data_IF_784420583629
#
_entry.id   IF_784420583629
#
_cell.length_a   1.000
_cell.length_b   1.000
_cell.length_c   1.000
_cell.angle_alpha   90.00
_cell.angle_beta   90.00
_cell.angle_gamma   90.00
#
_symmetry.space_group_name_H-M   'P 1'
#
loop_
_entity.id
_entity.type
_entity.pdbx_description
1 polymer ?
#
# COMPACT_ATOMS: atom_id res chain seq x y z
N UNK A 1 -26.95 16.81 -7.79
CA UNK A 1 -27.75 16.59 -6.77
C UNK A 1 -26.73 15.85 -6.00
N UNK A 2 -25.56 16.62 -5.20
CA UNK A 2 -24.96 15.60 -3.76
C UNK A 2 -23.85 15.08 -4.55
N UNK A 3 -22.33 16.20 -4.76
CA UNK A 3 -20.86 15.76 -4.63
C UNK A 3 -20.57 15.74 -3.15
N UNK A 4 -20.86 16.69 -2.17
CA UNK A 4 -20.81 17.12 -0.76
C UNK A 4 -21.05 15.98 -0.47
N UNK A 5 -21.89 14.78 -0.74
CA UNK A 5 -22.31 14.34 0.24
C UNK A 5 -21.72 12.78 -0.29
N UNK A 6 -21.67 12.41 -1.09
CA UNK A 6 -20.37 11.44 -1.85
C UNK A 6 -18.80 11.48 -1.25
N UNK A 7 -18.47 13.02 -1.40
CA UNK A 7 -16.87 13.31 -0.55
C UNK A 7 -16.68 13.06 0.39
N UNK A 8 -17.86 13.03 1.57
CA UNK A 8 -18.13 13.10 2.90
C UNK A 8 -18.00 11.71 3.35
N UNK A 9 -18.67 11.00 2.54
CA UNK A 9 -18.75 9.48 2.57
C UNK A 9 -17.75 8.75 2.19
N UNK A 10 -16.69 9.37 1.43
CA UNK A 10 -15.47 8.82 1.14
C UNK A 10 -14.44 8.93 2.08
N UNK A 11 -14.47 10.12 2.38
CA UNK A 11 -13.62 10.84 3.93
C UNK A 11 -13.55 9.83 5.08
N UNK A 12 -15.15 9.49 5.29
CA UNK A 12 -15.16 8.68 6.64
C UNK A 12 -14.59 7.58 6.18
N UNK A 13 -14.63 6.29 4.54
CA UNK A 13 -14.34 5.37 4.24
C UNK A 13 -13.06 5.20 4.44
N UNK A 14 -11.99 5.97 4.51
CA UNK A 14 -10.63 6.09 4.96
C UNK A 14 -10.34 6.75 6.11
N UNK A 15 -10.82 7.24 6.67
CA UNK A 15 -11.00 7.60 8.31
C UNK A 15 -11.30 5.81 9.03
N UNK A 16 -12.30 5.55 9.06
CA UNK A 16 -12.31 4.08 9.20
C UNK A 16 -11.25 3.07 8.82
N UNK A 17 -10.93 3.25 7.74
CA UNK A 17 -10.04 2.07 7.64
C UNK A 17 -8.65 2.48 8.30
N UNK A 18 -8.23 3.47 8.25
CA UNK A 18 -6.89 4.02 9.22
C UNK A 18 -6.95 3.55 10.40
N UNK A 19 -8.56 3.86 11.52
CA UNK A 19 -8.86 3.67 12.58
C UNK A 19 -8.63 2.15 12.87
N UNK A 20 -9.12 1.41 11.92
CA UNK A 20 -8.94 0.12 12.40
C UNK A 20 -7.58 -0.49 12.01
N UNK A 21 -6.82 -0.56 11.08
CA UNK A 21 -5.79 -0.47 10.98
C UNK A 21 -4.80 -0.58 12.22
N UNK A 22 -4.85 0.88 13.17
CA UNK A 22 -4.56 1.48 14.44
C UNK A 22 -4.87 0.12 15.22
N UNK A 23 -6.30 0.44 15.62
CA UNK A 23 -6.61 -1.09 16.16
C UNK A 23 -6.39 -2.28 16.05
N UNK A 24 -5.93 -2.72 14.92
CA UNK A 24 -5.11 -3.84 14.84
C UNK A 24 -3.57 -3.68 15.40
N UNK A 25 -3.02 -3.41 15.15
CA UNK A 25 -1.64 -2.63 15.77
C UNK A 25 -1.56 -2.91 16.43
N UNK A 26 -2.11 -1.89 17.41
CA UNK A 26 -1.92 -1.46 18.95
C UNK A 26 -2.34 -2.83 19.53
N UNK A 27 -3.26 -3.89 19.61
CA UNK A 27 -3.82 -5.45 19.69
C UNK A 27 -2.74 -6.08 19.32
N UNK A 28 -2.21 -6.13 18.46
CA UNK A 28 -1.10 -7.32 17.72
C UNK A 28 0.09 -6.44 18.85
N UNK A 29 0.40 -5.61 19.25
CA UNK A 29 1.80 -5.43 19.94
C UNK A 29 1.28 -5.71 21.16
N UNK A 30 0.21 -5.51 22.19
CA UNK A 30 -0.30 -5.58 23.21
C UNK A 30 -0.16 -7.34 23.65
N UNK A 31 -0.65 -8.12 22.62
CA UNK A 31 -0.84 -9.54 22.16
C UNK A 31 0.45 -9.86 22.14
N UNK A 32 2.00 -9.45 21.28
CA UNK A 32 2.71 -9.70 21.50
C UNK A 32 3.58 -9.47 22.73
N UNK A 33 3.13 -8.72 23.45
CA UNK A 33 4.17 -7.78 24.61
C UNK A 33 3.68 -9.18 25.64
N UNK A 34 2.02 -9.60 25.65
CA UNK A 34 2.02 -10.80 26.65
C UNK A 34 2.44 -12.43 26.29
N UNK A 35 2.29 -12.56 25.43
CA UNK A 35 3.27 -13.53 24.32
C UNK A 35 4.62 -13.88 25.23
N UNK A 36 5.24 -12.98 24.48
CA UNK A 36 6.86 -12.84 25.12
C UNK A 36 7.31 -12.57 26.53
N UNK A 37 6.41 -11.93 27.53
CA UNK A 37 6.52 -12.50 28.63
C UNK A 37 6.03 -13.60 29.29
N UNK A 38 5.01 -14.63 28.55
CA UNK A 38 4.47 -15.91 29.04
C UNK A 38 5.51 -17.17 27.98
N UNK A 39 6.71 -16.62 27.50
CA UNK A 39 7.53 -17.45 27.31
C UNK A 39 8.14 -17.36 27.85
N UNK A 40 8.53 -15.68 28.44
CA UNK A 40 9.76 -15.89 29.54
C UNK A 40 9.92 -16.98 30.47
N UNK A 41 8.39 -16.54 31.24
CA UNK A 41 7.96 -17.28 32.54
C UNK A 41 8.25 -18.56 31.96
N UNK A 42 7.86 -19.28 31.13
CA UNK A 42 7.96 -20.56 30.91
C UNK A 42 9.20 -21.18 30.60
N UNK A 43 10.07 -20.19 30.64
CA UNK A 43 11.67 -20.40 29.97
C UNK A 43 12.36 -21.01 31.43
N UNK A 44 12.05 -19.54 32.34
CA UNK A 44 12.97 -19.71 33.48
C UNK A 44 12.14 -20.75 34.43
N UNK A 45 11.00 -21.59 34.48
CA UNK A 45 10.36 -22.64 34.97
C UNK A 45 11.06 -23.69 34.49
N UNK A 46 11.16 -24.40 32.86
CA UNK A 46 12.50 -24.70 32.63
C UNK A 46 13.32 -25.13 33.17
N UNK A 47 14.06 -24.28 33.64
CA UNK A 47 15.32 -24.14 33.77
C UNK A 47 15.52 -24.67 35.24
N UNK A 48 14.60 -23.60 36.02
CA UNK A 48 14.14 -24.33 37.62
C UNK A 48 14.31 -25.73 38.08
N UNK A 49 13.06 -26.51 36.81
CA UNK A 49 12.95 -27.47 37.22
C UNK A 49 14.06 -28.90 37.12
N UNK A 50 14.86 -28.06 35.90
CA UNK A 50 16.47 -29.36 35.55
C UNK A 50 17.13 -29.12 36.53
N UNK A 51 17.04 -28.33 37.45
CA UNK A 51 17.84 -28.47 38.65
C UNK A 51 18.01 -29.28 39.66
N UNK A 52 16.19 -29.93 39.55
CA UNK A 52 15.90 -30.81 40.74
C UNK A 52 16.85 -32.46 40.69
N UNK A 53 16.55 -32.50 39.35
CA UNK A 53 17.04 -34.23 38.94
C UNK A 53 18.59 -34.26 39.71
N UNK A 54 19.57 -33.24 39.44
CA UNK A 54 20.77 -33.06 39.43
C UNK A 54 20.81 -32.68 40.89
N UNK A 55 20.08 -31.69 41.74
CA UNK A 55 20.00 -31.39 43.21
C UNK A 55 19.62 -33.00 43.93
N UNK A 56 18.84 -33.73 43.94
CA UNK A 56 18.64 -34.48 44.68
C UNK A 56 19.66 -35.36 44.79
N UNK A 57 20.49 -35.94 43.55
CA UNK A 57 21.46 -36.54 43.64
C UNK A 57 23.10 -36.06 44.07
N UNK A 58 23.21 -34.56 44.22
CA UNK A 58 24.15 -33.89 44.99
C UNK A 58 23.64 -34.31 46.32
N UNK A 59 22.42 -33.56 46.83
CA UNK A 59 22.27 -34.03 48.45
C UNK A 59 22.61 -35.20 49.12
N UNK A 60 22.22 -36.23 48.04
CA UNK A 60 22.19 -38.16 48.52
C UNK A 60 23.97 -37.88 48.76
N UNK A 61 24.63 -37.97 47.39
CA UNK A 61 26.26 -37.72 47.61
C UNK A 61 26.89 -36.51 48.90
N UNK A 62 26.21 -35.89 49.04
CA UNK A 62 27.15 -35.03 50.00
C UNK A 62 26.26 -35.35 51.24
N UNK A 63 25.49 -36.06 51.28
CA UNK A 63 25.21 -36.91 52.77
C UNK A 63 25.65 -38.05 53.45
N UNK A 64 26.05 -39.01 52.20
CA UNK A 64 26.83 -40.35 52.32
C UNK A 64 28.35 -39.73 52.76
N UNK A 65 28.38 -38.91 52.51
CA UNK A 65 30.10 -38.20 52.34
C UNK A 65 30.22 -37.14 53.84
N UNK A 66 29.20 -37.48 54.74
CA UNK A 66 29.16 -36.30 55.88
C UNK A 66 29.30 -34.76 55.70
N UNK A 67 28.64 -34.28 54.50
CA UNK A 67 29.03 -32.82 53.86
C UNK A 67 27.98 -31.87 54.23
N UNK A 68 27.90 -30.71 54.18
CA UNK A 68 26.95 -29.75 54.42
C UNK A 68 25.82 -29.94 53.28
N UNK A 69 24.62 -30.21 53.78
CA UNK A 69 23.53 -30.40 52.46
C UNK A 69 22.32 -29.30 52.62
N UNK A 70 22.71 -27.89 53.35
CA UNK A 70 21.54 -27.13 54.27
C UNK A 70 21.02 -26.00 52.83
N UNK A 71 22.41 -26.20 51.62
CA UNK A 71 22.17 -25.56 50.54
C UNK A 71 21.71 -26.22 49.78
N UNK A 72 22.29 -26.89 49.21
CA UNK A 72 21.39 -28.06 48.13
C UNK A 72 19.88 -28.42 48.15
N UNK A 73 19.42 -28.74 49.64
CA UNK A 73 18.26 -28.40 49.85
C UNK A 73 17.35 -27.54 49.95
N UNK A 74 18.05 -26.40 50.51
CA UNK A 74 16.95 -25.37 50.18
C UNK A 74 17.27 -24.68 48.85
N UNK A 75 18.03 -25.01 47.70
CA UNK A 75 17.63 -25.19 46.52
C UNK A 75 17.09 -25.97 46.03
N UNK A 76 16.62 -26.95 46.47
CA UNK A 76 15.45 -28.10 45.30
C UNK A 76 14.25 -27.72 46.13
N UNK A 77 13.90 -26.66 47.65
CA UNK A 77 12.85 -26.57 48.31
C UNK A 77 12.49 -25.31 47.75
N UNK A 78 13.13 -24.46 46.86
CA UNK A 78 13.29 -23.10 46.26
C UNK A 78 12.29 -23.21 45.13
N UNK A 79 12.87 -24.39 44.13
CA UNK A 79 12.59 -25.03 43.11
C UNK A 79 11.10 -25.52 43.14
N UNK A 80 10.82 -26.17 44.45
CA UNK A 80 9.50 -26.69 44.70
C UNK A 80 8.48 -26.37 44.79
N UNK A 81 8.87 -24.93 45.45
CA UNK A 81 8.13 -23.75 45.76
C UNK A 81 7.41 -23.51 44.31
N UNK A 82 8.65 -22.64 43.76
CA UNK A 82 8.42 -22.35 42.14
C UNK A 82 7.44 -23.31 40.83
N UNK A 83 7.72 -24.17 41.04
CA UNK A 83 6.85 -25.84 40.90
C UNK A 83 5.53 -25.79 41.19
N UNK A 84 5.24 -25.58 42.26
CA UNK A 84 3.81 -25.38 42.82
C UNK A 84 2.87 -24.22 42.55
N UNK A 85 3.64 -23.31 42.67
CA UNK A 85 2.82 -21.73 42.50
C UNK A 85 2.81 -21.91 40.74
N UNK A 86 3.67 -22.39 39.93
CA UNK A 86 3.07 -22.03 38.71
C UNK A 86 2.27 -23.14 38.20
N UNK A 87 2.42 -24.78 38.52
CA UNK A 87 1.29 -25.62 38.45
C UNK A 87 -0.27 -25.24 38.96
N UNK A 88 -0.21 -24.26 40.48
CA UNK A 88 -1.23 -23.88 40.49
C UNK A 88 -1.52 -22.41 39.75
N UNK A 89 -0.75 -21.71 38.90
CA UNK A 89 -1.35 -20.79 37.96
C UNK A 89 -2.31 -21.52 37.01
N UNK A 90 -3.37 -19.91 36.29
CA UNK A 90 -4.37 -20.12 35.43
C UNK A 90 -3.21 -20.21 34.33
N UNK A 91 -2.34 -21.13 33.48
CA UNK A 91 -1.51 -21.25 32.33
C UNK A 91 -1.89 -21.85 31.16
N UNK A 92 -3.18 -22.84 31.79
CA UNK A 92 -3.59 -23.94 31.09
C UNK A 92 -2.51 -24.97 30.47
N UNK A 93 -1.11 -24.86 30.73
CA UNK A 93 -0.16 -26.45 30.11
C UNK A 93 -0.19 -27.11 30.97
N UNK A 94 -0.62 -27.72 31.64
CA UNK A 94 -0.82 -28.75 33.02
C UNK A 94 -2.10 -29.38 32.76
N UNK A 95 -2.61 -30.47 33.13
CA UNK A 95 -4.05 -31.05 32.96
C UNK A 95 -4.33 -31.32 34.61
N UNK A 96 -5.11 -32.16 34.97
CA UNK A 96 -5.34 -32.45 36.46
C UNK A 96 -4.81 -33.81 36.90
N UNK A 97 -4.09 -34.65 35.99
CA UNK A 97 -3.19 -35.96 35.99
C UNK A 97 -1.28 -35.33 36.31
N UNK A 98 -1.32 -34.27 35.49
CA UNK A 98 0.00 -33.47 36.01
C UNK A 98 0.36 -32.72 36.87
N UNK A 99 -1.08 -32.32 37.37
CA UNK A 99 -0.67 -31.76 38.89
C UNK A 99 -0.87 -32.73 39.38
N UNK A 100 -1.56 -34.25 39.71
CA UNK A 100 -1.12 -35.26 40.06
C UNK A 100 -0.20 -35.54 40.54
N UNK A 101 0.87 -36.09 39.69
CA UNK A 101 2.24 -36.49 39.32
C UNK A 101 3.47 -35.20 39.67
N UNK A 102 2.89 -34.34 39.76
CA UNK A 102 3.77 -33.08 40.30
C UNK A 102 3.78 -33.17 41.58
N UNK A 103 2.37 -32.80 42.62
CA UNK A 103 1.93 -33.19 43.44
C UNK A 103 2.15 -33.93 44.43
N UNK A 104 2.69 -35.59 43.89
CA UNK A 104 3.44 -36.88 44.24
C UNK A 104 4.64 -36.90 44.53
N UNK A 105 5.68 -35.65 43.41
CA UNK A 105 6.33 -35.45 43.34
C UNK A 105 6.97 -34.58 44.56
N UNK A 106 6.42 -33.62 44.78
CA UNK A 106 6.62 -32.72 45.77
C UNK A 106 6.10 -33.29 47.23
N UNK A 107 5.37 -34.50 47.73
CA UNK A 107 5.30 -35.19 48.74
C UNK A 107 6.79 -36.52 49.01
N UNK A 108 7.02 -36.71 47.65
CA UNK A 108 7.96 -37.94 48.05
C UNK A 108 9.48 -37.12 48.51
N UNK A 109 9.66 -35.84 48.07
CA UNK A 109 10.70 -35.25 48.14
C UNK A 109 10.68 -34.78 49.88
N UNK A 110 9.48 -34.16 50.42
CA UNK A 110 9.29 -34.27 51.91
C UNK A 110 9.74 -35.51 52.49
N UNK A 111 8.85 -36.92 52.15
CA UNK A 111 9.33 -37.85 52.76
C UNK A 111 11.00 -38.00 52.83
N UNK A 112 11.96 -37.60 51.68
CA UNK A 112 13.19 -38.20 51.60
C UNK A 112 13.53 -37.14 52.94
N UNK A 113 13.11 -35.63 52.76
CA UNK A 113 14.17 -34.80 53.69
C UNK A 113 13.64 -35.73 54.89
N UNK A 114 12.59 -36.29 55.74
CA UNK A 114 12.34 -37.16 56.93
C UNK A 114 13.33 -37.90 57.10
N UNK A 115 13.93 -38.81 56.11
CA UNK A 115 14.35 -40.04 55.97
C UNK A 115 15.76 -39.17 56.18
N UNK A 116 16.54 -38.56 55.80
CA UNK A 116 17.83 -37.44 56.13
C UNK A 116 17.81 -37.18 57.33
N UNK A 117 16.48 -35.96 57.69
CA UNK A 117 16.60 -36.02 59.14
C UNK A 117 16.78 -36.92 60.36
N UNK A 118 16.44 -38.00 59.96
CA UNK A 118 16.15 -39.11 61.16
C UNK A 118 17.69 -40.31 60.65
N UNK A 119 18.15 -40.13 60.03
CA UNK A 119 18.92 -40.75 59.87
C UNK A 119 19.19 -42.21 59.43
N UNK A 120 18.37 -42.82 58.49
CA UNK A 120 17.92 -43.92 58.16
C UNK A 120 18.63 -44.09 56.86
N UNK A 121 20.22 -44.50 57.09
CA UNK A 121 20.90 -44.50 56.14
C UNK A 121 20.78 -45.76 54.79
N UNK A 122 20.09 -47.11 55.56
CA UNK A 122 19.58 -48.53 55.14
C UNK A 122 18.39 -48.07 54.29
N UNK A 123 17.94 -46.95 53.84
CA UNK A 123 16.57 -46.56 53.28
C UNK A 123 17.05 -44.97 52.22
N UNK A 124 18.15 -44.47 52.52
CA UNK A 124 18.37 -43.44 51.89
C UNK A 124 18.77 -43.23 50.11
N UNK A 125 19.51 -44.61 49.87
CA UNK A 125 20.16 -45.31 48.29
C UNK A 125 18.86 -45.37 47.79
N UNK A 126 17.98 -46.02 48.53
CA UNK A 126 16.61 -46.83 47.98
C UNK A 126 15.51 -45.58 47.30
N UNK A 127 15.38 -44.44 48.58
CA UNK A 127 14.32 -43.53 48.50
C UNK A 127 15.05 -42.87 47.55
N UNK A 128 16.22 -42.21 47.55
CA UNK A 128 16.69 -41.20 46.76
C UNK A 128 16.84 -41.68 45.41
N UNK A 129 17.16 -43.17 44.56
CA UNK A 129 16.61 -43.37 43.56
C UNK A 129 15.14 -43.24 42.87
N UNK A 130 14.47 -43.78 43.97
CA UNK A 130 13.03 -43.34 43.36
C UNK A 130 12.54 -42.22 43.40
N UNK A 131 13.08 -41.25 44.48
CA UNK A 131 12.62 -39.87 43.95
C UNK A 131 12.96 -39.37 42.79
N UNK A 132 14.62 -39.81 42.50
CA UNK A 132 15.19 -39.47 41.41
C UNK A 132 14.71 -40.18 39.50
N UNK A 133 14.14 -41.42 39.92
CA UNK A 133 13.44 -41.54 39.06
C UNK A 133 11.90 -40.99 38.40
N UNK A 134 11.22 -40.67 39.78
CA UNK A 134 9.83 -39.74 39.81
C UNK A 134 10.44 -38.56 39.39
N UNK A 135 11.53 -37.84 39.67
CA UNK A 135 11.82 -36.46 39.26
C UNK A 135 12.14 -36.19 37.54
N UNK A 136 12.89 -37.32 36.79
CA UNK A 136 12.87 -37.67 35.96
C UNK A 136 11.86 -37.61 34.71
N UNK A 137 10.64 -38.42 35.34
CA UNK A 137 10.10 -38.37 34.26
C UNK A 137 8.56 -37.63 34.25
N UNK A 138 8.29 -36.73 35.22
CA UNK A 138 7.95 -35.81 35.86
C UNK A 138 8.44 -34.24 35.29
N UNK A 139 9.57 -34.12 35.05
CA UNK A 139 10.52 -33.17 34.57
C UNK A 139 10.76 -33.51 33.14
N UNK A 140 11.05 -34.30 32.57
CA UNK A 140 10.60 -34.86 31.16
C UNK A 140 9.38 -34.22 30.82
N UNK A 141 8.43 -34.09 31.25
CA UNK A 141 7.01 -34.21 30.75
C UNK A 141 6.59 -33.16 31.01
N UNK A 142 7.04 -32.27 31.72
CA UNK A 142 6.92 -30.84 31.95
C UNK A 142 8.16 -29.93 30.31
N UNK A 143 8.76 -30.27 30.51
CA UNK A 143 9.67 -30.11 29.71
C UNK A 143 9.27 -30.19 28.17
N UNK A 144 8.97 -31.35 28.10
CA UNK A 144 7.99 -31.45 26.50
C UNK A 144 6.48 -30.88 26.57
N UNK A 145 5.83 -30.66 27.17
CA UNK A 145 4.83 -29.67 27.34
C UNK A 145 4.94 -27.89 27.06
N UNK A 146 5.67 -27.88 28.11
CA UNK A 146 5.93 -25.85 28.06
C UNK A 146 7.20 -25.87 26.80
N UNK A 147 7.69 -26.76 26.60
CA UNK A 147 8.25 -26.87 24.91
C UNK A 147 6.95 -26.46 23.53
N UNK A 148 6.06 -27.44 23.87
CA UNK A 148 4.93 -27.45 22.50
C UNK A 148 4.27 -26.18 23.09
N UNK A 149 4.04 -25.74 24.48
CA UNK A 149 3.06 -24.34 24.35
C UNK A 149 4.19 -23.29 23.98
N UNK A 150 5.59 -23.04 24.12
CA UNK A 150 6.05 -21.99 23.63
C UNK A 150 5.84 -22.05 21.84
N UNK A 151 6.19 -23.76 21.76
CA UNK A 151 6.44 -23.37 20.05
C UNK A 151 4.91 -22.93 19.65
N UNK A 152 3.54 -23.16 20.17
CA UNK A 152 2.48 -22.77 19.61
C UNK A 152 2.30 -21.25 19.83
N UNK A 153 2.81 -20.34 20.71
CA UNK A 153 2.92 -19.00 20.71
C UNK A 153 3.65 -18.47 19.83
N UNK A 154 4.73 -18.92 19.28
CA UNK A 154 5.60 -18.47 18.29
C UNK A 154 4.72 -18.50 17.22
N UNK A 155 3.93 -19.92 16.86
CA UNK A 155 3.03 -19.74 15.69
C UNK A 155 2.27 -19.27 15.40
N UNK A 156 1.71 -18.51 16.75
CA UNK A 156 0.59 -17.95 16.97
C UNK A 156 0.75 -16.23 16.30
N UNK A 157 2.18 -15.42 16.87
CA UNK A 157 2.67 -14.76 16.67
C UNK A 157 3.56 -14.58 15.28
N UNK A 158 3.63 -15.25 14.50
CA UNK A 158 4.12 -15.80 12.93
C UNK A 158 2.51 -15.38 12.65
N UNK A 159 1.49 -16.41 12.51
CA UNK A 159 0.21 -15.84 12.32
C UNK A 159 -0.44 -14.32 12.24
N UNK A 160 -0.07 -13.68 12.99
CA UNK A 160 -0.19 -12.48 13.42
C UNK A 160 0.28 -11.47 12.60
N UNK A 161 1.73 -11.86 12.64
CA UNK A 161 2.64 -10.93 11.76
C UNK A 161 2.52 -10.69 10.26
N UNK A 162 1.63 -12.33 9.82
CA UNK A 162 1.68 -12.80 8.55
C UNK A 162 0.47 -11.89 8.18
N UNK A 163 -0.97 -11.50 8.98
CA UNK A 163 -2.10 -11.17 8.40
C UNK A 163 -1.92 -9.66 8.29
N UNK A 164 -1.20 -9.05 9.40
CA UNK A 164 -0.49 -7.72 9.44
C UNK A 164 -0.02 -7.21 8.16
N UNK A 165 1.06 -8.09 7.65
CA UNK A 165 1.72 -7.88 6.30
C UNK A 165 0.80 -8.27 5.15
N UNK A 166 -0.46 -9.10 5.26
CA UNK A 166 -1.36 -8.88 3.97
C UNK A 166 -2.29 -7.93 4.41
N UNK A 167 -2.57 -7.35 5.50
CA UNK A 167 -3.59 -5.84 5.83
C UNK A 167 -2.96 -4.77 4.87
N UNK A 168 -1.39 -5.44 5.17
CA UNK A 168 -0.57 -3.91 4.55
C UNK A 168 -0.54 -3.56 3.00
N UNK A 169 -0.50 -4.70 2.43
CA UNK A 169 -0.24 -4.90 1.03
C UNK A 169 -1.54 -4.83 0.36
N UNK A 170 -2.84 -5.43 0.73
CA UNK A 170 -3.99 -4.75 0.31
C UNK A 170 -4.38 -2.94 0.75
N UNK A 171 -4.38 -3.02 1.84
CA UNK A 171 -4.09 -1.29 1.85
C UNK A 171 -3.25 -0.26 0.93
N UNK A 172 -2.03 -0.82 0.47
CA UNK A 172 -1.19 -0.42 -0.76
C UNK A 172 -1.73 -0.42 -1.69
N UNK A 173 -1.83 -1.82 -2.08
CA UNK A 173 -3.10 -1.81 -3.76
C UNK A 173 -3.74 -0.83 -4.11
N UNK A 174 -5.10 -0.94 -2.86
CA UNK A 174 -6.48 -0.29 -2.92
C UNK A 174 -5.61 1.35 -2.97
N UNK A 175 -4.76 1.48 -2.39
CA UNK A 175 -4.68 3.37 -2.49
C UNK A 175 -3.73 3.51 -3.74
N UNK A 176 -2.91 2.88 -4.78
CA UNK A 176 -2.57 3.00 -5.78
C UNK A 176 -3.63 2.89 -6.61
N UNK A 177 -4.55 2.19 -6.82
CA UNK A 177 -6.05 1.87 -7.41
C UNK A 177 -6.84 3.14 -7.85
N UNK A 178 -6.70 3.17 -6.52
CA UNK A 178 -7.60 4.59 -5.73
C UNK A 178 -7.07 5.95 -6.51
N UNK A 179 -5.52 6.50 -6.44
CA UNK A 179 -5.07 6.98 -6.70
C UNK A 179 -5.14 7.32 -8.40
N UNK A 180 -4.65 5.95 -8.79
CA UNK A 180 -4.70 6.11 -10.60
C UNK A 180 -6.31 5.92 -11.08
N UNK A 181 -7.08 5.91 -10.75
CA UNK A 181 -8.38 6.16 -11.07
C UNK A 181 -9.22 7.64 -11.12
N UNK A 182 -8.64 8.24 -9.86
CA UNK A 182 -9.38 9.55 -9.65
C UNK A 182 -7.73 10.28 -10.44
N UNK A 183 -6.69 10.11 -10.64
CA UNK A 183 -6.14 11.16 -11.76
C UNK A 183 -6.38 10.75 -13.35
N UNK A 184 -6.70 9.54 -13.34
CA UNK A 184 -7.20 9.59 -14.79
C UNK A 184 -8.74 10.31 -14.97
N UNK A 185 -9.93 10.66 -13.99
CA UNK A 185 -10.89 11.13 -14.04
C UNK A 185 -10.58 12.57 -13.96
N UNK A 186 -9.32 13.03 -13.15
CA UNK A 186 -9.05 14.04 -13.13
C UNK A 186 -8.40 15.09 -14.89
N UNK A 187 -7.89 14.22 -14.88
CA UNK A 187 -7.18 14.43 -16.47
C UNK A 187 -7.50 14.31 -17.95
N UNK A 188 -8.65 13.59 -17.75
CA UNK A 188 -9.55 13.76 -19.22
C UNK A 188 -10.58 13.88 -19.29
N UNK A 189 -11.30 14.31 -20.75
CA UNK A 189 -12.57 14.87 -20.77
C UNK A 189 -13.19 13.21 -20.89
N UNK A 190 -14.48 13.47 -19.84
CA UNK A 190 -15.02 12.01 -20.11
C UNK A 190 -16.18 11.50 -21.33
N UNK A 191 -16.28 12.56 -22.34
CA UNK A 191 -16.85 12.30 -23.43
C UNK A 191 -16.09 11.93 -24.93
N UNK A 192 -14.45 12.41 -24.79
CA UNK A 192 -14.28 12.01 -25.83
C UNK A 192 -12.81 11.24 -25.01
N UNK A 193 -12.22 11.18 -24.18
CA UNK A 193 -11.12 10.79 -23.81
C UNK A 193 -9.83 11.18 -23.85
N UNK A 194 -10.12 12.41 -24.61
CA UNK A 194 -8.96 13.41 -24.57
C UNK A 194 -8.26 13.62 -23.34
N UNK A 195 -6.91 14.67 -23.49
CA UNK A 195 -6.68 15.10 -22.20
C UNK A 195 -7.91 16.44 -21.58
N UNK A 196 -7.95 17.08 -20.62
CA UNK A 196 -8.94 17.97 -19.98
C UNK A 196 -8.36 18.86 -19.66
N UNK A 197 -8.91 20.55 -20.18
CA UNK A 197 -8.19 21.84 -19.77
C UNK A 197 -7.58 21.59 -18.63
N UNK A 198 -8.21 21.15 -17.29
CA UNK A 198 -7.24 21.30 -15.93
C UNK A 198 -6.20 20.43 -16.04
N UNK A 199 -5.44 19.24 -17.23
CA UNK A 199 -4.39 19.06 -16.92
C UNK A 199 -3.17 20.00 -17.78
N UNK A 200 -3.44 20.49 -18.51
CA UNK A 200 -2.77 21.73 -19.77
C UNK A 200 -1.68 22.24 -19.62
N UNK A 201 -1.68 23.03 -18.16
CA UNK A 201 -0.52 23.40 -17.40
C UNK A 201 0.62 22.25 -16.77
N UNK A 202 0.21 21.25 -16.48
CA UNK A 202 1.08 19.96 -16.08
C UNK A 202 1.47 19.69 -17.32
N UNK A 203 1.21 19.47 -18.59
CA UNK A 203 1.93 19.03 -19.64
C UNK A 203 2.59 19.93 -20.11
N UNK A 204 2.48 21.18 -20.31
CA UNK A 204 2.50 22.19 -21.01
C UNK A 204 4.16 22.58 -20.45
N UNK A 205 4.57 22.30 -19.16
CA UNK A 205 5.89 22.33 -18.41
C UNK A 205 6.43 21.07 -19.08
N UNK A 206 6.06 20.37 -18.61
CA UNK A 206 6.72 18.70 -19.13
C UNK A 206 7.14 19.00 -20.97
N UNK A 207 6.54 19.54 -22.09
CA UNK A 207 6.64 19.26 -23.23
C UNK A 207 7.86 20.43 -23.36
N UNK A 208 7.73 22.16 -22.54
CA UNK A 208 8.60 22.88 -22.67
C UNK A 208 9.86 22.37 -22.66
N UNK A 209 9.69 21.99 -21.06
CA UNK A 209 11.37 21.35 -20.97
C UNK A 209 11.99 20.70 -21.78
N UNK A 210 11.09 19.63 -22.40
CA UNK A 210 11.72 18.64 -23.54
C UNK A 210 11.80 19.47 -25.00
N UNK A 211 11.02 20.25 -25.14
CA UNK A 211 11.11 20.82 -26.44
C UNK A 211 13.02 21.74 -25.80
N UNK A 212 13.26 22.94 -25.39
CA UNK A 212 14.23 23.28 -24.83
C UNK A 212 15.49 22.55 -24.76
N UNK A 213 15.47 21.39 -24.35
CA UNK A 213 16.77 20.23 -24.33
C UNK A 213 16.75 19.54 -25.55
N UNK A 214 15.80 19.27 -26.35
CA UNK A 214 15.76 18.70 -28.00
C UNK A 214 15.99 20.29 -29.28
N UNK A 215 15.82 20.88 -28.69
CA UNK A 215 16.06 21.91 -29.72
C UNK A 215 15.08 22.30 -30.42
N UNK A 216 14.05 21.60 -30.60
CA UNK A 216 12.73 21.52 -31.14
C UNK A 216 11.84 22.95 -30.36
N UNK A 217 11.05 23.54 -31.31
CA UNK A 217 9.72 24.25 -31.47
C UNK A 217 8.52 23.59 -30.91
N UNK A 218 7.80 24.45 -29.80
CA UNK A 218 7.16 23.83 -29.19
C UNK A 218 5.46 25.12 -30.13
N UNK A 219 4.43 24.42 -30.24
CA UNK A 219 3.50 25.01 -30.50
C UNK A 219 2.03 24.75 -30.08
N UNK A 220 1.23 25.73 -29.79
CA UNK A 220 -0.14 25.40 -29.57
C UNK A 220 -1.10 25.79 -30.73
N UNK A 221 -2.27 24.59 -31.12
CA UNK A 221 -3.16 24.58 -32.43
C UNK A 221 -4.35 24.48 -31.19
N UNK A 222 -5.36 25.74 -31.17
CA UNK A 222 -7.11 25.67 -31.10
C UNK A 222 -7.29 25.78 -32.50
N UNK A 223 -8.50 24.69 -32.06
CA UNK A 223 -9.33 24.17 -32.86
C UNK A 223 -10.71 24.40 -32.43
N UNK A 224 -11.50 24.36 -33.58
CA UNK A 224 -12.85 24.73 -33.59
C UNK A 224 -13.81 23.89 -34.08
N UNK A 225 -14.63 23.61 -34.05
CA UNK A 225 -15.55 23.33 -35.08
C UNK A 225 -16.56 23.72 -35.49
N UNK A 226 -16.31 24.05 -37.03
CA UNK A 226 -17.10 25.17 -37.45
C UNK A 226 -18.88 24.52 -37.51
N UNK A 227 -19.82 25.34 -37.59
CA UNK A 227 -21.08 25.58 -37.55
C UNK A 227 -21.52 24.55 -36.17
N UNK A 228 -21.30 24.19 -35.26
CA UNK A 228 -21.21 22.98 -34.06
C UNK A 228 -22.73 22.78 -33.19
N UNK A 229 -22.88 24.47 -33.19
CA UNK A 229 -24.06 25.03 -32.59
C UNK A 229 -25.31 24.81 -33.54
N UNK A 230 -25.01 24.87 -35.01
CA UNK A 230 -26.07 24.57 -36.24
C UNK A 230 -26.27 22.84 -36.25
N UNK A 231 -25.34 22.05 -35.69
CA UNK A 231 -25.18 20.73 -35.20
C UNK A 231 -26.08 19.86 -34.37
N UNK A 232 -26.31 20.54 -33.71
CA UNK A 232 -26.47 20.43 -31.98
C UNK A 232 -28.42 21.10 -32.14
N UNK A 233 -28.14 21.94 -32.86
CA UNK A 233 -29.61 22.65 -33.36
C UNK A 233 -30.92 22.01 -34.27
N UNK A 234 -30.03 21.08 -35.16
CA UNK A 234 -30.77 20.67 -36.77
C UNK A 234 -30.55 18.95 -35.96
N UNK A 235 -29.54 18.25 -35.67
CA UNK A 235 -29.63 17.08 -35.16
C UNK A 235 -29.62 16.27 -33.75
N UNK A 236 -29.63 17.68 -33.22
CA UNK A 236 -29.98 17.10 -31.66
C UNK A 236 -28.71 16.64 -30.77
N UNK A 237 -28.28 16.73 -29.91
CA UNK A 237 -27.19 16.86 -28.86
C UNK A 237 -26.46 15.73 -28.56
N UNK A 238 -27.02 14.15 -28.81
CA UNK A 238 -26.49 13.18 -29.44
C UNK A 238 -25.86 12.49 -30.84
N UNK A 239 -26.26 13.62 -31.51
CA UNK A 239 -25.79 13.75 -33.04
C UNK A 239 -24.63 13.94 -32.77
N UNK A 240 -24.34 15.38 -32.09
CA UNK A 240 -23.39 16.19 -31.55
C UNK A 240 -22.01 15.98 -30.82
N UNK A 241 -22.81 14.29 -29.99
CA UNK A 241 -21.55 14.02 -29.16
C UNK A 241 -21.08 13.05 -29.99
N UNK A 242 -21.67 12.71 -30.92
CA UNK A 242 -21.19 11.57 -31.42
C UNK A 242 -20.36 12.32 -32.86
N UNK A 243 -20.06 13.82 -33.03
CA UNK A 243 -19.47 14.44 -33.68
C UNK A 243 -18.31 14.49 -33.24
N UNK A 244 -18.27 15.02 -31.73
CA UNK A 244 -17.29 15.34 -30.76
C UNK A 244 -16.19 14.08 -30.69
N UNK A 245 -16.91 12.94 -30.28
CA UNK A 245 -16.02 12.05 -30.16
C UNK A 245 -15.27 11.61 -31.71
N UNK A 246 -16.10 12.00 -32.63
CA UNK A 246 -15.23 10.99 -33.96
C UNK A 246 -14.10 12.22 -34.58
N UNK A 247 -14.21 13.64 -34.38
CA UNK A 247 -13.68 14.66 -34.00
C UNK A 247 -12.34 14.23 -33.25
N UNK A 248 -12.24 13.56 -31.89
CA UNK A 248 -11.52 13.52 -31.33
C UNK A 248 -10.61 12.35 -31.43
N UNK A 249 -11.38 11.34 -31.96
CA UNK A 249 -10.40 9.90 -32.97
C UNK A 249 -9.60 10.70 -33.81
N UNK A 250 -9.58 11.05 -35.08
CA UNK A 250 -9.42 12.18 -35.95
C UNK A 250 -8.26 12.33 -35.49
N UNK A 251 -8.64 13.68 -34.39
CA UNK A 251 -7.10 14.03 -34.14
C UNK A 251 -6.46 13.31 -33.41
N UNK A 252 -6.40 12.24 -32.49
CA UNK A 252 -5.79 11.38 -32.11
C UNK A 252 -4.83 10.30 -33.54
N UNK A 253 -5.51 9.52 -34.70
CA UNK A 253 -5.00 9.21 -35.61
C UNK A 253 -4.17 10.08 -36.25
N UNK A 254 -4.24 11.38 -36.34
CA UNK A 254 -3.32 12.00 -37.07
C UNK A 254 -2.11 12.79 -36.26
N UNK A 255 -2.33 12.51 -35.03
CA UNK A 255 -1.13 13.23 -34.25
C UNK A 255 -0.36 12.17 -33.43
N UNK A 256 0.87 12.76 -32.95
CA UNK A 256 2.10 11.70 -33.08
C UNK A 256 2.08 11.31 -31.42
N UNK A 257 2.90 10.24 -31.12
CA UNK A 257 2.32 9.92 -29.73
C UNK A 257 2.57 10.85 -28.38
N UNK A 258 3.96 11.50 -28.95
CA UNK A 258 4.77 12.76 -28.08
C UNK A 258 3.83 13.69 -28.25
N UNK A 259 2.52 14.43 -28.95
CA UNK A 259 1.90 15.27 -29.09
C UNK A 259 0.95 15.60 -27.63
N UNK A 260 0.14 16.42 -27.19
CA UNK A 260 -0.91 16.53 -26.79
C UNK A 260 -1.59 17.02 -27.20
N UNK A 261 -3.17 15.85 -26.56
CA UNK A 261 -4.68 16.79 -27.63
C UNK A 261 -5.42 17.06 -26.03
N UNK A 262 -6.35 18.30 -25.93
CA UNK A 262 -7.04 18.39 -25.18
C UNK A 262 -8.47 19.11 -25.26
N UNK A 263 -9.51 18.39 -24.96
CA UNK A 263 -10.74 19.13 -24.86
C UNK A 263 -10.73 20.33 -24.03
N UNK A 264 -10.70 21.38 -24.84
CA UNK A 264 -10.83 22.84 -24.07
C UNK A 264 -11.70 23.39 -23.65
N UNK A 265 -12.99 23.33 -24.35
CA UNK A 265 -13.94 23.41 -24.64
C UNK A 265 -15.41 22.92 -24.73
N UNK A 266 -16.22 23.44 -24.89
CA UNK A 266 -17.28 22.23 -25.59
C UNK A 266 -17.51 21.83 -26.74
N UNK A 267 -16.37 22.72 -27.82
CA UNK A 267 -16.45 21.98 -29.44
C UNK A 267 -15.16 22.80 -29.59
N UNK A 268 -14.28 23.15 -28.32
CA UNK A 268 -12.63 23.40 -29.00
C UNK A 268 -12.15 22.76 -28.48
N UNK A 269 -10.94 22.33 -29.42
CA UNK A 269 -9.80 21.54 -29.37
C UNK A 269 -8.52 21.88 -29.24
N UNK A 270 -7.77 22.21 -28.23
CA UNK A 270 -5.93 22.31 -28.04
C UNK A 270 -5.01 21.01 -27.83
N UNK A 271 -3.92 21.65 -28.89
CA UNK A 271 -3.08 20.56 -29.39
C UNK A 271 -1.88 21.33 -29.05
N UNK A 272 -0.62 20.66 -28.06
CA UNK A 272 0.39 21.13 -28.17
C UNK A 272 1.10 19.81 -28.94
N UNK A 273 1.77 20.90 -29.85
CA UNK A 273 2.72 19.79 -30.84
C UNK A 273 4.46 20.37 -30.74
N UNK A 274 5.17 19.20 -30.61
CA UNK A 274 6.90 19.99 -31.14
C UNK A 274 7.07 19.31 -32.75
N UNK A 275 8.22 20.23 -32.78
CA UNK A 275 8.10 20.46 -34.29
C UNK A 275 10.37 20.74 -34.25
N UNK A 276 10.38 20.61 -35.84
CA UNK A 276 11.81 20.76 -35.92
C UNK A 276 11.99 22.44 -36.89
N UNK A 277 11.02 22.36 -37.67
CA UNK A 277 10.87 23.49 -38.90
C UNK A 277 9.75 23.73 -38.81
N UNK A 278 9.20 25.10 -39.36
CA UNK A 278 7.96 25.99 -39.19
C UNK A 278 6.74 25.49 -40.31
N UNK A 279 7.48 25.16 -41.48
CA UNK A 279 6.77 24.39 -42.35
C UNK A 279 6.31 23.18 -42.22
N UNK A 280 6.24 22.20 -41.71
CA UNK A 280 6.30 21.06 -40.68
C UNK A 280 4.95 21.12 -39.83
N UNK A 281 4.69 22.16 -39.15
CA UNK A 281 3.85 22.80 -37.91
C UNK A 281 3.02 22.84 -39.10
N UNK A 282 2.45 23.52 -40.21
CA UNK A 282 1.73 24.13 -41.22
C UNK A 282 1.09 23.20 -41.77
N UNK A 283 1.80 22.58 -42.51
CA UNK A 283 2.25 20.96 -43.31
C UNK A 283 0.52 19.69 -42.04
N UNK A 284 1.24 19.99 -40.67
CA UNK A 284 0.59 19.26 -39.34
C UNK A 284 -1.07 19.75 -39.08
N UNK A 285 -1.35 21.14 -39.31
CA UNK A 285 -2.48 21.92 -39.22
C UNK A 285 -3.10 21.42 -40.13
N UNK A 286 -3.01 21.87 -41.74
CA UNK A 286 -3.60 21.44 -42.79
C UNK A 286 -4.14 19.93 -42.92
N UNK A 287 -3.06 19.06 -42.62
CA UNK A 287 -3.45 17.86 -42.15
C UNK A 287 -4.60 17.09 -41.55
N UNK A 288 -4.60 17.73 -40.39
CA UNK A 288 -5.71 17.87 -39.35
C UNK A 288 -7.17 18.29 -39.83
N UNK A 289 -6.77 19.35 -40.56
CA UNK A 289 -7.77 20.15 -40.72
C UNK A 289 -8.73 19.62 -41.96
N UNK A 290 -7.79 18.71 -42.69
CA UNK A 290 -8.19 18.42 -44.28
C UNK A 290 -8.74 16.59 -44.08
N UNK A 291 -8.51 15.87 -42.79
CA UNK A 291 -8.97 14.77 -42.42
C UNK A 291 -9.89 14.69 -41.57
N UNK A 292 -10.24 16.15 -41.36
CA UNK A 292 -11.92 16.32 -40.82
C UNK A 292 -12.69 16.80 -41.63
N UNK A 293 -12.19 17.33 -42.47
CA UNK A 293 -12.90 17.65 -44.00
C UNK A 293 -12.95 16.27 -44.77
N UNK A 294 -12.50 15.97 -44.82
CA UNK A 294 -12.64 14.69 -45.50
C UNK A 294 -13.11 13.54 -45.32
N UNK A 295 -13.22 13.31 -43.63
CA UNK A 295 -14.34 12.12 -43.14
C UNK A 295 -15.49 12.10 -43.06
N UNK A 296 -16.44 11.63 -43.27
CA UNK A 296 -18.28 11.26 -43.02
C UNK A 296 -18.34 10.92 -41.66
N UNK A 297 -18.83 12.22 -40.88
CA UNK A 297 -18.77 11.99 -39.60
C UNK A 297 -20.78 11.94 -39.55
N UNK A 298 -21.59 12.56 -40.09
CA UNK A 298 -22.82 12.63 -40.40
C UNK A 298 -23.15 12.63 -41.62
N UNK A 299 -24.11 12.48 -42.19
CA UNK A 299 -24.95 13.51 -43.72
C UNK A 299 -24.48 14.55 -44.04
N UNK A 300 -24.06 15.61 -43.30
CA UNK A 300 -23.24 16.91 -43.01
C UNK A 300 -22.30 16.73 -43.10
N UNK A 301 -21.36 17.54 -43.84
CA UNK A 301 -20.05 18.27 -44.11
C UNK A 301 -19.67 18.76 -42.67
N UNK A 302 -18.94 18.08 -41.78
CA UNK A 302 -17.86 18.72 -40.53
C UNK A 302 -16.65 19.16 -41.09
N UNK A 303 -16.10 20.50 -40.70
CA UNK A 303 -15.12 21.25 -40.86
C UNK A 303 -14.51 21.62 -39.57
N UNK A 304 -13.12 22.09 -39.67
CA UNK A 304 -12.48 22.52 -38.06
C UNK A 304 -12.20 23.92 -38.83
N UNK A 305 -12.01 25.11 -38.23
CA UNK A 305 -10.67 25.96 -38.45
C UNK A 305 -9.91 25.79 -37.13
N UNK A 306 -8.73 26.26 -37.75
CA UNK A 306 -7.10 26.22 -36.84
C UNK A 306 -6.69 27.06 -36.52
N UNK A 307 -6.18 27.78 -35.27
CA UNK A 307 -5.33 28.77 -34.72
C UNK A 307 -4.04 28.26 -34.57
N UNK A 308 -2.87 28.97 -34.84
CA UNK A 308 -1.61 29.01 -34.55
C UNK A 308 -0.38 29.86 -33.52
N UNK A 309 -0.35 29.28 -32.89
CA UNK A 309 1.48 29.70 -32.01
C UNK A 309 2.19 29.25 -31.66
N UNK A 310 3.02 29.92 -32.02
CA UNK A 310 4.34 29.17 -31.53
C UNK A 310 4.63 29.90 -30.01
N UNK A 311 5.39 28.79 -29.55
CA UNK A 311 5.73 28.92 -28.12
C UNK A 311 7.25 29.27 -28.02
N UNK A 312 7.23 30.70 -27.26
CA UNK A 312 8.57 31.48 -27.02
C UNK A 312 8.94 30.97 -25.36
N UNK A 313 9.98 31.07 -24.72
CA UNK A 313 10.27 30.67 -23.20
C UNK A 313 10.08 31.82 -22.36
N UNK A 314 9.82 32.69 -22.82
CA UNK A 314 9.57 34.37 -22.77
C UNK A 314 8.25 34.73 -22.16
N UNK A 315 6.61 33.92 -22.31
CA UNK A 315 5.83 34.59 -22.12
C UNK A 315 4.96 32.91 -21.55
N UNK A 316 3.62 33.56 -20.95
CA UNK A 316 2.82 32.88 -20.63
C UNK A 316 2.61 31.60 -21.33
N UNK A 317 2.07 30.64 -20.55
CA UNK A 317 1.08 29.92 -21.42
C UNK A 317 0.21 30.50 -22.07
N UNK A 318 -0.36 31.36 -21.30
CA UNK A 318 -1.83 32.12 -21.41
C UNK A 318 -1.91 32.85 -22.66
N UNK A 319 -1.05 33.90 -22.67
CA UNK A 319 -0.32 34.82 -23.85
C UNK A 319 -0.27 33.54 -25.21
N UNK A 320 0.16 32.99 -25.43
CA UNK A 320 0.52 31.39 -26.47
C UNK A 320 -1.13 31.18 -26.87
N UNK A 321 -1.90 31.08 -25.72
CA UNK A 321 -3.56 30.30 -26.26
C UNK A 321 -4.41 31.91 -26.82
N UNK A 322 -3.97 33.00 -26.17
CA UNK A 322 -4.31 34.12 -26.90
C UNK A 322 -4.24 34.17 -28.07
N UNK A 323 -2.73 34.17 -28.43
CA UNK A 323 -2.65 34.43 -29.48
C UNK A 323 -3.30 33.16 -30.77
N UNK A 324 -3.01 32.14 -30.60
CA UNK A 324 -3.98 31.12 -31.15
C UNK A 324 -5.53 31.04 -31.27
N UNK A 325 -5.82 31.76 -30.27
CA UNK A 325 -7.71 32.12 -30.37
C UNK A 325 -7.46 32.78 -31.39
N UNK A 326 -6.55 33.95 -31.31
CA UNK A 326 -6.79 35.82 -31.99
C UNK A 326 -6.43 34.79 -34.00
N UNK A 327 -5.62 34.34 -33.88
CA UNK A 327 -5.62 33.48 -34.86
C UNK A 327 -6.35 32.32 -35.33
N UNK A 328 -7.22 31.80 -34.74
CA UNK A 328 -8.59 31.10 -34.75
C UNK A 328 -9.61 31.79 -35.25
N UNK A 329 -9.55 32.78 -34.20
CA UNK A 329 -11.01 34.09 -34.84
C UNK A 329 -10.96 34.64 -36.24
N UNK A 330 -9.58 34.76 -36.53
CA UNK A 330 -9.52 35.47 -38.21
C UNK A 330 -9.91 34.07 -39.13
N UNK A 331 -9.55 32.89 -38.87
CA UNK A 331 -9.89 31.57 -39.06
C UNK A 331 -11.51 31.69 -39.62
N UNK A 332 -12.04 32.02 -38.29
CA UNK A 332 -13.06 31.70 -38.52
C UNK A 332 -13.90 32.97 -39.46
N UNK A 333 -13.11 34.52 -39.56
CA UNK A 333 -13.89 35.13 -40.36
C UNK A 333 -13.62 35.27 -41.69
N UNK A 334 -12.28 34.59 -42.04
CA UNK A 334 -12.01 34.41 -43.68
C UNK A 334 -12.83 33.47 -44.25
N UNK A 335 -14.18 32.84 -43.87
CA UNK A 335 -15.12 31.96 -44.20
C UNK A 335 -14.53 30.63 -43.64
N UNK A 336 -14.33 30.21 -42.50
CA UNK A 336 -13.76 29.27 -41.98
C UNK A 336 -12.74 27.87 -42.57
N UNK A 337 -13.10 26.91 -42.14
CA UNK A 337 -12.22 25.15 -42.58
C UNK A 337 -10.86 26.13 -43.05
N UNK A 338 -10.26 26.72 -42.33
CA UNK A 338 -8.61 26.66 -42.62
C UNK A 338 -7.89 26.93 -41.30
N UNK A 339 -6.36 27.10 -41.98
CA UNK A 339 -5.38 27.19 -40.58
C UNK A 339 -4.90 28.78 -41.35
N UNK A 340 -4.74 29.21 -39.86
CA UNK A 340 -4.04 30.69 -39.61
C UNK A 340 -3.55 30.82 -38.53
N UNK A 341 -2.19 30.98 -39.13
CA UNK A 341 -0.56 31.08 -37.74
C UNK A 341 -0.44 32.44 -37.74
N UNK A 342 -0.55 32.94 -36.30
CA UNK A 342 0.18 33.93 -35.99
C UNK A 342 1.24 34.41 -35.82
N UNK A 343 1.64 35.94 -37.19
CA UNK A 343 2.58 36.40 -37.27
C UNK A 343 3.63 36.79 -36.65
N UNK A 344 3.40 37.33 -35.40
CA UNK A 344 3.79 37.81 -34.41
C UNK A 344 5.27 37.11 -34.24
N UNK A 345 5.33 36.11 -34.54
CA UNK A 345 6.46 34.88 -34.07
C UNK A 345 7.56 34.75 -35.09
N UNK A 346 7.10 34.59 -36.24
CA UNK A 346 7.85 33.88 -37.56
C UNK A 346 9.28 34.72 -37.93
N UNK A 347 8.69 35.96 -37.39
CA UNK A 347 10.09 37.34 -37.00
C UNK A 347 11.54 36.84 -36.15
N UNK A 348 11.06 36.01 -35.20
CA UNK A 348 11.94 36.00 -34.26
C UNK A 348 12.63 34.33 -34.40
N UNK A 349 12.04 33.47 -34.78
CA UNK A 349 12.90 31.90 -35.86
C UNK A 349 13.56 32.24 -36.44
N UNK A 350 13.70 33.10 -37.30
CA UNK A 350 14.71 33.24 -38.49
C UNK A 350 16.04 34.33 -38.49
N UNK A 351 16.91 34.24 -36.91
CA UNK A 351 17.67 34.76 -36.75
C UNK A 351 18.73 34.04 -35.72
#
# INVERSE_FOLDING_TARGET
>A
MNTSKVISRRSNLVFISVLITIIIIVFSTVSFLYVVNDIQKLTNFINSTGSIRGGIQRVTKLYLLNQDIKESVKMIDETNFILSDFVNSKTGVFNSNDKVEISNLLQSWTEYKEILKNNQKDRILNSSENLWKLSNIVVNKIEIKTHNHIALQYLFLFLLFAIVCILGLVGFFIRKFVQENIEKKASHDQLTNLLNRNYLHQIYNVKLSDSLRKSSFLAVLMCDIDHFKYVNDTFGHDVGDKVLKRIAEIMVENTRENDAIFRYGGEEFLILVSFTEIPQLIQYAERLRSSVESTEIIEHKITISVGVSLIDDKQELEQHILRADTALYKAKQAGRNRVIVNELNLTTASN
#
